data_IF_062131213025
#
_entry.id   IF_062131213025
#
_cell.length_a   1.000
_cell.length_b   1.000
_cell.length_c   1.000
_cell.angle_alpha   90.00
_cell.angle_beta   90.00
_cell.angle_gamma   90.00
#
_symmetry.space_group_name_H-M   'P 1'
#
loop_
_entity.id
_entity.type
_entity.pdbx_description
1 polymer ?
#
# COMPACT_ATOMS: atom_id res chain seq x y z
N UNK A 1 23.86 -72.09 -30.77
CA UNK A 1 22.31 -72.00 -30.71
C UNK A 1 22.19 -70.97 -29.51
N UNK A 2 21.24 -69.97 -29.04
CA UNK A 2 20.80 -69.06 -27.88
C UNK A 2 20.91 -70.01 -26.56
N UNK A 3 21.60 -69.26 -25.69
CA UNK A 3 20.52 -67.94 -24.96
C UNK A 3 21.36 -67.00 -24.25
N UNK A 4 20.48 -66.18 -24.43
CA UNK A 4 20.78 -64.47 -24.03
C UNK A 4 20.95 -64.35 -22.69
N UNK A 5 21.81 -63.40 -21.92
CA UNK A 5 21.63 -62.13 -20.98
C UNK A 5 21.35 -60.99 -21.01
N UNK A 6 20.55 -60.16 -21.00
CA UNK A 6 19.94 -58.94 -21.99
C UNK A 6 20.70 -58.03 -20.44
N UNK A 7 21.89 -57.32 -20.65
CA UNK A 7 22.21 -56.04 -19.90
C UNK A 7 21.82 -54.67 -19.64
N UNK A 8 20.78 -54.26 -18.65
CA UNK A 8 20.55 -52.91 -18.92
C UNK A 8 21.40 -52.04 -19.12
N UNK A 9 21.54 -51.53 -19.53
CA UNK A 9 22.27 -50.00 -19.29
C UNK A 9 21.78 -48.80 -18.51
N UNK A 10 21.76 -48.26 -17.14
CA UNK A 10 21.35 -47.15 -16.76
C UNK A 10 22.37 -46.34 -17.66
N UNK A 11 21.75 -45.37 -18.33
CA UNK A 11 21.95 -44.05 -18.42
C UNK A 11 22.13 -42.98 -17.78
N UNK A 12 22.85 -42.85 -16.75
CA UNK A 12 22.91 -41.46 -16.09
C UNK A 12 23.24 -40.21 -16.45
N UNK A 13 22.05 -39.96 -17.37
CA UNK A 13 22.38 -37.79 -17.79
C UNK A 13 22.14 -37.08 -16.57
N UNK A 14 23.84 -37.02 -16.23
CA UNK A 14 23.97 -35.73 -15.37
C UNK A 14 23.74 -34.55 -16.40
N UNK A 15 22.44 -33.92 -15.83
CA UNK A 15 22.43 -32.33 -16.26
C UNK A 15 23.01 -31.10 -15.46
N UNK A 16 24.31 -30.93 -16.22
CA UNK A 16 24.96 -29.58 -15.64
C UNK A 16 24.51 -28.30 -15.98
N UNK A 17 23.46 -28.23 -15.22
CA UNK A 17 22.99 -26.84 -15.10
C UNK A 17 24.01 -25.78 -15.17
N UNK A 18 24.21 -25.14 -15.40
CA UNK A 18 25.21 -24.09 -15.77
C UNK A 18 24.33 -22.96 -14.69
N UNK A 19 25.02 -23.06 -13.43
CA UNK A 19 24.86 -21.80 -12.17
C UNK A 19 25.82 -20.73 -13.13
N UNK A 20 24.88 -20.14 -14.35
CA UNK A 20 25.43 -18.36 -14.26
C UNK A 20 25.45 -17.65 -12.91
N UNK A 21 26.06 -17.96 -12.19
CA UNK A 21 26.58 -17.50 -10.93
C UNK A 21 27.21 -15.74 -11.50
N UNK A 22 26.33 -14.86 -11.96
CA UNK A 22 26.82 -13.32 -12.47
C UNK A 22 27.62 -12.88 -11.15
N UNK A 23 28.82 -13.24 -11.28
CA UNK A 23 29.79 -12.30 -10.13
C UNK A 23 29.94 -11.18 -10.49
N UNK A 24 28.76 -10.43 -9.60
CA UNK A 24 28.55 -8.97 -9.67
C UNK A 24 29.95 -8.20 -9.26
N UNK A 25 30.37 -7.87 -9.61
CA UNK A 25 32.11 -7.16 -9.27
C UNK A 25 31.13 -6.09 -8.88
N UNK A 26 31.42 -5.65 -8.08
CA UNK A 26 31.03 -4.26 -7.13
C UNK A 26 31.01 -2.96 -8.39
N UNK A 27 30.41 -2.45 -8.45
CA UNK A 27 29.93 -1.54 -9.57
C UNK A 27 31.12 -0.22 -8.69
N UNK A 28 32.09 0.39 -9.72
CA UNK A 28 32.98 1.31 -9.03
C UNK A 28 32.25 2.27 -8.94
N UNK A 29 31.79 3.44 -8.04
CA UNK A 29 31.05 4.66 -7.96
C UNK A 29 31.73 5.95 -8.21
N UNK A 30 31.34 6.89 -9.00
CA UNK A 30 31.89 8.39 -9.73
C UNK A 30 31.55 8.99 -8.22
N UNK A 31 29.63 8.98 -8.31
CA UNK A 31 29.02 9.86 -7.71
C UNK A 31 29.49 11.65 -8.42
N UNK A 32 29.79 11.90 -10.04
CA UNK A 32 29.81 12.65 -9.94
C UNK A 32 28.75 14.16 -10.86
N UNK A 33 27.37 12.75 -11.22
CA UNK A 33 26.27 13.63 -11.24
C UNK A 33 25.14 12.52 -10.75
N UNK A 34 24.09 13.41 -11.22
CA UNK A 34 22.86 12.44 -10.92
C UNK A 34 21.92 12.34 -11.73
N UNK A 35 21.44 11.26 -12.01
CA UNK A 35 20.15 11.26 -13.19
C UNK A 35 18.69 10.76 -12.07
N UNK A 36 17.61 11.97 -12.12
CA UNK A 36 16.47 11.87 -11.57
C UNK A 36 15.53 11.57 -12.32
N UNK A 37 14.35 10.52 -12.47
CA UNK A 37 12.79 10.51 -13.02
C UNK A 37 12.12 11.53 -11.94
N UNK A 38 11.54 12.21 -12.09
CA UNK A 38 10.18 12.99 -11.77
C UNK A 38 8.99 12.10 -11.93
N UNK A 39 9.20 11.62 -13.17
CA UNK A 39 7.51 11.39 -13.08
C UNK A 39 6.29 11.93 -13.63
N UNK A 40 4.94 11.83 -13.59
CA UNK A 40 3.59 12.60 -14.21
C UNK A 40 3.32 12.89 -12.68
N UNK A 41 2.93 14.06 -12.62
CA UNK A 41 2.96 14.73 -11.11
C UNK A 41 3.20 14.55 -10.05
N UNK A 42 4.42 14.30 -10.29
CA UNK A 42 5.10 14.08 -9.09
C UNK A 42 5.97 14.98 -8.31
N UNK A 43 5.16 16.27 -7.71
CA UNK A 43 5.35 17.85 -7.54
C UNK A 43 6.64 17.43 -6.10
N UNK A 44 6.73 16.02 -5.43
CA UNK A 44 7.78 15.86 -4.33
C UNK A 44 8.94 15.45 -5.01
N UNK A 45 9.19 14.89 -6.16
CA UNK A 45 10.52 14.56 -6.91
C UNK A 45 10.77 16.32 -7.42
N UNK A 46 9.89 17.23 -8.17
CA UNK A 46 10.68 18.44 -8.60
C UNK A 46 11.10 19.07 -7.35
N UNK A 47 10.07 19.34 -6.20
CA UNK A 47 10.82 19.88 -4.79
C UNK A 47 12.03 19.55 -4.31
N UNK A 48 12.23 18.21 -4.66
CA UNK A 48 13.53 17.63 -4.44
C UNK A 48 14.42 17.87 -4.79
N UNK A 49 14.52 17.97 -6.20
CA UNK A 49 15.30 18.49 -7.18
C UNK A 49 16.09 19.74 -6.91
N UNK A 50 14.61 20.71 -6.68
CA UNK A 50 15.20 21.76 -6.59
C UNK A 50 16.28 22.29 -5.25
N UNK A 51 15.71 21.41 -4.32
CA UNK A 51 16.14 21.75 -2.92
C UNK A 51 17.46 21.02 -2.78
N UNK A 52 17.95 19.79 -3.70
CA UNK A 52 19.32 19.40 -3.94
C UNK A 52 20.06 19.89 -4.77
N UNK A 53 20.04 20.57 -5.77
CA UNK A 53 20.77 21.45 -6.43
C UNK A 53 21.41 22.65 -5.88
N UNK A 54 19.91 23.63 -4.68
CA UNK A 54 20.93 24.42 -4.15
C UNK A 54 21.65 23.81 -2.87
N UNK A 55 21.19 22.25 -2.30
CA UNK A 55 21.93 21.84 -1.09
C UNK A 55 23.85 21.39 -1.60
N UNK A 56 24.01 20.59 -2.96
CA UNK A 56 24.70 20.17 -3.80
C UNK A 56 25.18 20.75 -5.26
N UNK A 57 25.45 22.12 -5.54
CA UNK A 57 25.56 22.84 -6.72
C UNK A 57 26.71 22.44 -7.18
N UNK A 58 27.80 21.49 -6.75
CA UNK A 58 28.80 20.96 -7.08
C UNK A 58 28.13 19.42 -8.10
N UNK A 59 27.18 19.00 -7.92
CA UNK A 59 26.71 17.88 -8.47
C UNK A 59 25.71 18.28 -9.81
N UNK A 60 26.50 17.94 -10.86
CA UNK A 60 25.33 18.16 -12.23
C UNK A 60 24.07 17.30 -11.73
N UNK A 61 22.95 17.69 -11.72
CA UNK A 61 21.40 16.80 -11.86
C UNK A 61 21.25 16.93 -13.37
N UNK A 62 20.44 15.58 -13.72
CA UNK A 62 20.15 15.65 -14.86
C UNK A 62 18.94 15.16 -14.45
N UNK A 63 18.02 15.56 -15.20
CA UNK A 63 15.95 15.61 -14.77
C UNK A 63 15.38 14.74 -16.13
N UNK A 64 14.90 13.81 -16.11
CA UNK A 64 14.05 12.98 -16.82
C UNK A 64 12.95 13.20 -16.23
N UNK A 65 11.69 13.64 -17.18
CA UNK A 65 10.51 13.93 -17.32
C UNK A 65 9.81 12.91 -17.75
N UNK A 66 8.27 12.85 -17.17
CA UNK A 66 7.20 11.87 -18.18
C UNK A 66 6.95 12.79 -19.14
N UNK A 67 6.51 12.03 -20.19
CA UNK A 67 6.07 12.40 -21.13
C UNK A 67 4.50 12.55 -21.33
N UNK A 68 3.75 11.60 -19.79
CA UNK A 68 2.60 11.78 -19.70
C UNK A 68 1.68 13.32 -19.69
N UNK A 69 0.77 13.41 -20.25
CA UNK A 69 0.18 14.63 -19.93
C UNK A 69 -1.50 14.44 -19.49
N UNK A 70 -1.85 15.52 -18.78
CA UNK A 70 -3.26 15.18 -18.03
C UNK A 70 -4.54 14.79 -18.93
N UNK A 71 -4.22 14.36 -19.99
CA UNK A 71 -5.20 14.04 -21.54
C UNK A 71 -4.45 12.69 -21.87
N UNK A 72 -3.45 12.39 -21.45
CA UNK A 72 -2.62 10.44 -21.36
C UNK A 72 -3.79 9.22 -21.58
N UNK A 73 -4.13 9.36 -22.07
CA UNK A 73 -5.29 7.77 -21.76
C UNK A 73 -4.04 6.58 -20.84
N UNK A 74 -4.99 5.25 -21.00
CA UNK A 74 -4.69 4.67 -19.82
C UNK A 74 -3.51 3.69 -20.62
N UNK A 75 -3.48 3.51 -21.90
CA UNK A 75 -2.53 2.89 -22.73
C UNK A 75 -0.98 3.30 -22.79
N UNK A 76 -1.29 4.70 -22.67
CA UNK A 76 -0.29 5.44 -23.47
C UNK A 76 0.74 5.80 -21.34
N UNK A 77 -0.14 5.36 -20.18
CA UNK A 77 0.17 5.65 -19.08
C UNK A 77 1.11 3.77 -18.81
N UNK A 78 0.79 2.94 -19.21
CA UNK A 78 0.88 1.40 -18.86
C UNK A 78 2.61 1.67 -20.01
N UNK A 79 2.23 2.11 -21.50
CA UNK A 79 3.05 2.14 -22.42
C UNK A 79 4.65 2.85 -21.49
N UNK A 80 4.43 4.00 -20.79
CA UNK A 80 5.65 4.71 -20.49
C UNK A 80 6.46 4.25 -19.26
N UNK A 81 5.38 3.27 -18.45
CA UNK A 81 5.50 2.52 -17.05
C UNK A 81 6.62 1.23 -17.83
N UNK A 82 5.69 0.38 -18.84
CA UNK A 82 6.73 -0.58 -19.05
C UNK A 82 8.14 -0.23 -19.77
N UNK A 83 7.97 0.97 -20.83
CA UNK A 83 9.78 1.18 -21.15
C UNK A 83 10.45 1.43 -20.25
N UNK A 84 9.57 2.57 -18.91
CA UNK A 84 10.65 2.78 -17.99
C UNK A 84 11.24 1.80 -17.15
N UNK A 85 10.46 0.61 -16.49
CA UNK A 85 10.77 -0.52 -16.06
C UNK A 85 11.57 -1.46 -17.24
N UNK A 86 11.34 -1.51 -18.28
CA UNK A 86 12.42 -2.30 -19.03
C UNK A 86 13.70 -1.43 -19.19
N UNK A 87 14.29 -0.04 -19.18
CA UNK A 87 15.16 0.93 -19.15
C UNK A 87 15.88 -0.05 -17.43
N UNK A 88 15.33 0.22 -16.78
CA UNK A 88 15.86 0.11 -15.52
C UNK A 88 16.29 -1.37 -14.77
N UNK A 89 15.25 -2.18 -15.72
CA UNK A 89 15.80 -3.82 -15.62
C UNK A 89 17.04 -3.94 -16.43
N UNK A 90 17.55 -3.40 -17.55
CA UNK A 90 18.56 -2.64 -18.62
C UNK A 90 19.56 -2.16 -18.15
N UNK A 91 19.37 -1.71 -16.69
CA UNK A 91 20.76 -0.65 -15.96
C UNK A 91 21.19 0.43 -17.05
N UNK A 92 20.07 0.86 -17.06
CA UNK A 92 19.79 2.33 -18.08
C UNK A 92 18.80 3.14 -17.18
N UNK A 93 19.07 4.42 -17.74
CA UNK A 93 17.52 5.43 -17.44
C UNK A 93 18.37 6.23 -15.83
N UNK A 94 17.83 6.41 -15.53
CA UNK A 94 17.50 7.31 -13.89
C UNK A 94 18.54 6.40 -12.66
N UNK A 95 19.20 7.44 -12.17
CA UNK A 95 19.86 6.45 -10.98
C UNK A 95 18.46 7.01 -9.61
N UNK A 96 17.42 7.60 -9.46
CA UNK A 96 16.87 7.39 -8.62
C UNK A 96 15.35 7.76 -9.06
N UNK A 97 14.33 6.98 -8.45
CA UNK A 97 12.98 7.27 -9.17
C UNK A 97 12.09 6.43 -8.21
N UNK A 98 10.68 7.60 -8.02
CA UNK A 98 9.83 6.77 -7.04
C UNK A 98 9.07 5.48 -7.49
N UNK A 99 9.19 4.22 -6.76
CA UNK A 99 8.13 3.01 -6.75
C UNK A 99 6.66 3.10 -6.31
N UNK A 100 6.38 2.76 -7.53
CA UNK A 100 4.43 2.72 -7.01
C UNK A 100 3.53 1.74 -6.71
N UNK A 101 2.84 1.96 -6.06
CA UNK A 101 2.27 0.68 -4.85
C UNK A 101 1.89 -0.39 -6.10
N UNK A 102 1.64 -0.05 -7.09
CA UNK A 102 1.12 -1.24 -8.23
C UNK A 102 2.74 -1.41 -9.04
N UNK A 103 3.96 -1.59 -8.33
CA UNK A 103 4.53 -2.56 -8.93
C UNK A 103 4.73 -3.58 -8.49
N UNK A 104 4.95 -4.60 -9.39
CA UNK A 104 5.47 -6.00 -8.73
C UNK A 104 6.91 -6.34 -7.82
N UNK A 105 6.67 -5.61 -6.39
CA UNK A 105 7.95 -5.58 -5.59
C UNK A 105 8.09 -6.70 -4.62
N UNK A 106 7.50 -8.16 -4.85
CA UNK A 106 7.41 -9.75 -4.98
C UNK A 106 9.13 -9.77 -5.81
N UNK A 107 8.62 -9.20 -7.17
CA UNK A 107 10.07 -10.14 -7.94
C UNK A 107 10.94 -8.64 -8.59
N UNK A 108 10.61 -7.71 -8.24
CA UNK A 108 11.62 -6.24 -8.16
C UNK A 108 12.55 -6.63 -7.48
N UNK A 109 12.33 -7.14 -6.13
CA UNK A 109 13.24 -7.45 -4.77
C UNK A 109 14.31 -8.42 -4.85
N UNK A 110 14.13 -9.41 -6.06
CA UNK A 110 15.09 -10.47 -6.35
C UNK A 110 15.49 -10.13 -7.98
N UNK A 111 15.64 -9.00 -8.46
CA UNK A 111 15.41 -8.93 -10.00
C UNK A 111 16.96 -7.93 -10.00
N UNK A 112 17.44 -7.97 -8.77
CA UNK A 112 18.60 -6.42 -8.91
C UNK A 112 19.04 -5.39 -9.52
N UNK A 113 16.95 -5.17 -9.66
CA UNK A 113 16.87 -3.68 -10.29
C UNK A 113 16.89 -2.73 -9.15
N UNK A 114 17.22 -3.00 -7.96
CA UNK A 114 17.37 -2.26 -6.92
C UNK A 114 18.83 -2.36 -6.52
N UNK A 115 19.18 -1.26 -6.10
CA UNK A 115 20.46 -1.08 -5.00
C UNK A 115 20.38 -1.25 -3.48
N UNK A 116 21.32 -2.14 -3.45
CA UNK A 116 21.24 -1.92 -1.70
C UNK A 116 21.84 -0.93 -0.85
N UNK A 117 21.47 0.20 -1.13
CA UNK A 117 21.60 1.36 0.22
C UNK A 117 21.59 1.27 1.43
N UNK A 118 21.84 0.04 2.30
CA UNK A 118 21.62 -0.35 3.60
C UNK A 118 23.22 0.69 3.97
N UNK A 119 24.38 0.61 3.65
CA UNK A 119 25.72 1.18 3.90
C UNK A 119 25.54 2.51 4.05
N UNK A 120 24.76 2.98 3.74
CA UNK A 120 24.40 4.36 3.95
C UNK A 120 23.67 4.86 4.39
N UNK A 121 22.61 4.14 4.49
CA UNK A 121 21.59 4.38 5.97
C UNK A 121 21.74 4.04 7.33
N UNK A 122 22.33 3.07 7.36
CA UNK A 122 23.08 2.31 8.49
C UNK A 122 24.45 3.53 9.38
N UNK A 123 25.14 4.42 8.60
CA UNK A 123 25.96 5.02 8.84
C UNK A 123 25.80 6.54 8.89
N UNK A 124 24.58 6.78 8.39
CA UNK A 124 23.95 8.29 8.75
C UNK A 124 23.45 8.64 9.75
N UNK A 125 24.08 9.57 10.38
CA UNK A 125 23.94 10.25 11.75
C UNK A 125 23.09 10.82 11.92
N UNK A 126 23.20 11.91 10.37
CA UNK A 126 22.28 13.44 10.45
C UNK A 126 21.09 13.03 10.05
N UNK A 127 20.34 11.50 9.18
CA UNK A 127 18.99 11.15 9.66
C UNK A 127 18.65 10.81 11.24
N UNK A 128 17.14 11.60 11.62
CA UNK A 128 16.93 11.49 12.45
C UNK A 128 15.94 10.70 12.47
N UNK A 129 16.60 8.85 12.52
CA UNK A 129 15.86 8.00 12.40
C UNK A 129 14.50 7.29 13.44
N UNK A 130 14.80 8.10 14.31
CA UNK A 130 14.05 8.07 15.33
C UNK A 130 12.50 8.71 14.99
N UNK A 131 12.86 9.57 14.35
CA UNK A 131 11.44 10.43 13.70
C UNK A 131 10.68 9.57 12.50
N UNK A 132 11.11 8.75 12.30
CA UNK A 132 10.60 7.80 11.10
C UNK A 132 9.78 6.75 11.82
N UNK A 133 8.44 6.10 11.15
CA UNK A 133 7.72 5.09 11.33
C UNK A 133 8.75 3.70 11.21
N UNK A 134 9.11 3.03 11.99
CA UNK A 134 10.41 2.27 11.79
C UNK A 134 10.24 0.95 11.21
N UNK A 135 8.71 0.36 11.60
CA UNK A 135 8.52 -0.57 10.87
C UNK A 135 7.94 -0.67 9.32
N UNK A 136 7.65 0.61 9.14
CA UNK A 136 7.54 1.12 7.32
C UNK A 136 8.47 1.52 6.72
N UNK A 137 9.95 1.71 7.73
CA UNK A 137 11.05 2.17 7.29
C UNK A 137 11.68 0.54 7.25
N UNK A 138 11.29 -0.41 7.72
CA UNK A 138 12.27 -1.50 7.51
C UNK A 138 11.68 -2.47 6.90
N UNK A 139 10.55 -2.45 6.03
CA UNK A 139 9.91 -2.72 5.15
C UNK A 139 10.95 -3.20 3.72
N UNK A 140 11.64 -1.70 3.76
CA UNK A 140 12.47 -1.53 2.85
C UNK A 140 13.84 -2.92 2.82
N UNK A 141 13.69 -3.48 4.09
CA UNK A 141 14.73 -4.42 4.00
C UNK A 141 14.28 -5.70 3.69
N UNK A 142 15.14 -6.27 2.55
CA UNK A 142 14.80 -7.63 1.96
C UNK A 142 16.64 -8.42 2.01
N UNK A 143 16.40 -9.99 2.54
CA UNK A 143 17.52 -10.59 2.66
C UNK A 143 18.83 -9.87 3.52
N UNK A 144 18.66 -8.84 4.17
CA UNK A 144 19.86 -8.22 5.02
C UNK A 144 20.34 -6.67 4.20
N UNK A 145 19.35 -6.68 2.51
CA UNK A 145 20.09 -5.51 2.07
C UNK A 145 18.62 -4.60 1.89
N UNK A 146 19.07 -3.28 1.87
CA UNK A 146 17.66 -2.34 1.57
C UNK A 146 17.76 -1.38 0.32
N UNK A 147 16.58 -2.00 -0.49
CA UNK A 147 16.40 -1.88 -1.60
C UNK A 147 15.62 -0.55 -1.89
N UNK A 148 14.96 0.08 -0.82
CA UNK A 148 14.19 1.31 -1.17
C UNK A 148 13.93 1.72 0.39
N UNK A 149 13.62 3.05 0.29
CA UNK A 149 13.21 3.73 1.71
C UNK A 149 11.56 4.24 0.92
N UNK A 150 10.73 4.08 1.94
CA UNK A 150 8.92 4.54 1.88
C UNK A 150 8.83 5.88 2.56
N UNK A 151 8.42 7.06 1.55
CA UNK A 151 7.94 8.41 1.58
C UNK A 151 6.84 8.17 2.38
N UNK A 152 5.54 7.65 1.80
CA UNK A 152 4.32 7.83 2.54
C UNK A 152 4.07 6.51 2.51
N UNK A 153 2.51 6.28 3.54
CA UNK A 153 2.05 4.91 3.41
C UNK A 153 0.40 5.08 4.02
N UNK A 154 -0.33 4.25 3.74
CA UNK A 154 -1.72 4.45 4.47
C UNK A 154 -2.04 3.40 5.64
N UNK A 155 -3.16 3.50 6.65
CA UNK A 155 -3.58 2.47 7.47
C UNK A 155 -5.17 2.24 7.16
N UNK A 156 -5.93 0.74 7.35
CA UNK A 156 -6.93 0.75 6.94
C UNK A 156 -7.85 0.80 8.34
N UNK A 157 -8.36 2.55 8.41
CA UNK A 157 -8.89 2.63 9.43
C UNK A 157 -10.69 2.68 8.86
N UNK A 158 -11.75 2.60 9.79
CA UNK A 158 -12.77 2.26 9.28
C UNK A 158 -13.55 3.46 9.75
N UNK A 159 -14.57 4.20 9.79
CA UNK A 159 -15.04 5.68 10.50
C UNK A 159 -16.42 5.62 10.77
N UNK A 160 -17.35 5.72 11.59
CA UNK A 160 -18.94 5.03 12.23
C UNK A 160 -18.83 6.50 12.92
N UNK A 161 -20.34 6.23 13.92
CA UNK A 161 -20.85 7.39 14.84
C UNK A 161 -20.98 6.40 16.04
N UNK A 162 -20.87 7.36 17.13
CA UNK A 162 -20.67 7.19 18.52
C UNK A 162 -22.57 6.12 18.34
N UNK A 163 -23.71 7.05 18.15
CA UNK A 163 -25.29 6.45 18.01
C UNK A 163 -25.14 5.69 16.60
N UNK A 164 -24.38 5.10 16.10
CA UNK A 164 -24.61 4.77 14.88
C UNK A 164 -24.18 3.02 15.65
N UNK A 165 -22.85 2.91 16.15
CA UNK A 165 -22.74 1.83 16.87
C UNK A 165 -23.82 1.03 18.17
N UNK A 166 -23.69 2.41 18.92
CA UNK A 166 -24.65 2.05 20.04
C UNK A 166 -26.27 1.58 19.58
N UNK A 167 -26.99 2.16 18.44
CA UNK A 167 -28.22 1.57 18.04
C UNK A 167 -27.75 0.04 17.63
N UNK A 168 -26.87 -0.16 16.81
CA UNK A 168 -26.68 -1.37 16.23
C UNK A 168 -25.97 -2.23 16.92
N UNK A 169 -26.13 -2.28 17.91
CA UNK A 169 -25.15 -2.86 19.32
C UNK A 169 -24.16 -3.51 18.96
N UNK A 170 -23.10 -2.61 18.10
CA UNK A 170 -22.08 -2.77 18.00
C UNK A 170 -20.73 -2.72 18.69
N UNK A 171 -20.07 -3.48 19.18
CA UNK A 171 -18.93 -3.42 20.62
C UNK A 171 -17.41 -3.35 19.73
N UNK A 172 -17.26 -2.05 19.02
CA UNK A 172 -15.64 -1.88 18.49
C UNK A 172 -14.70 -2.52 19.59
N UNK A 173 -14.58 -2.33 20.99
CA UNK A 173 -13.24 -2.96 21.48
C UNK A 173 -13.28 -4.52 21.65
N UNK A 174 -14.49 -4.77 21.44
CA UNK A 174 -14.15 -6.63 20.51
C UNK A 174 -13.77 -7.24 19.50
N UNK A 175 -13.31 -5.83 18.48
CA UNK A 175 -12.49 -5.66 17.47
C UNK A 175 -10.88 -6.09 17.85
N UNK A 176 -10.12 -7.26 18.47
CA UNK A 176 -9.02 -7.02 18.69
C UNK A 176 -7.95 -7.04 17.81
N UNK A 177 -8.39 -8.27 16.89
CA UNK A 177 -7.78 -9.17 16.00
C UNK A 177 -8.71 -9.01 14.69
N UNK A 178 -8.20 -9.27 13.23
CA UNK A 178 -8.93 -9.55 12.09
C UNK A 178 -10.06 -10.64 12.52
N UNK A 179 -9.99 -11.48 13.24
CA UNK A 179 -10.58 -12.82 13.11
C UNK A 179 -12.13 -12.29 14.23
N UNK A 180 -11.27 -11.74 14.96
CA UNK A 180 -12.49 -11.44 16.41
C UNK A 180 -13.39 -9.94 15.11
N UNK A 181 -13.10 -9.20 14.54
CA UNK A 181 -13.89 -8.50 13.60
C UNK A 181 -14.85 -9.15 12.97
N UNK A 182 -14.19 -10.31 12.03
CA UNK A 182 -14.96 -10.78 11.25
C UNK A 182 -16.23 -11.40 12.49
N UNK A 183 -15.67 -11.88 13.61
CA UNK A 183 -17.35 -12.70 14.08
C UNK A 183 -17.90 -11.51 14.70
N UNK A 184 -17.51 -10.19 15.06
CA UNK A 184 -18.21 -9.39 15.82
C UNK A 184 -19.60 -8.64 14.56
N UNK A 185 -18.33 -8.37 13.28
CA UNK A 185 -19.45 -8.32 12.15
C UNK A 185 -20.93 -9.23 11.64
N UNK A 186 -20.49 -10.51 12.20
CA UNK A 186 -21.02 -11.55 12.22
C UNK A 186 -22.47 -11.73 13.20
N UNK A 187 -21.87 -11.29 14.55
CA UNK A 187 -23.05 -10.99 15.37
C UNK A 187 -23.80 -9.97 15.37
N UNK A 188 -23.89 -8.86 14.69
CA UNK A 188 -24.44 -7.56 14.16
C UNK A 188 -25.23 -7.83 12.70
N UNK A 189 -24.69 -8.54 11.76
CA UNK A 189 -25.28 -8.54 10.51
C UNK A 189 -26.67 -9.73 11.13
N UNK A 190 -26.59 -10.83 11.95
CA UNK A 190 -27.94 -11.31 12.38
C UNK A 190 -29.21 -10.55 13.39
N UNK A 191 -28.90 -9.23 13.75
CA UNK A 191 -29.53 -8.89 14.45
C UNK A 191 -29.83 -7.08 13.58
N UNK A 192 -28.53 -7.03 12.53
CA UNK A 192 -28.64 -5.80 11.87
C UNK A 192 -30.24 -4.82 11.63
N UNK A 193 -30.50 -3.35 11.80
CA UNK A 193 -31.32 -2.76 11.35
C UNK A 193 -31.70 -3.42 9.60
N UNK A 194 -32.63 -3.44 9.31
CA UNK A 194 -33.33 -3.73 8.12
C UNK A 194 -32.48 -2.46 6.77
N UNK A 195 -31.41 -3.50 6.01
CA UNK A 195 -30.99 -2.80 4.76
C UNK A 195 -29.53 -1.61 4.81
N UNK A 196 -29.38 -1.81 6.27
CA UNK A 196 -28.08 -1.58 6.49
C UNK A 196 -26.72 -2.16 6.01
N UNK A 197 -26.28 -1.64 5.04
CA UNK A 197 -24.48 -2.33 4.94
C UNK A 197 -23.62 -2.22 5.69
N UNK A 198 -22.60 -3.19 5.90
CA UNK A 198 -21.33 -3.23 6.79
C UNK A 198 -20.74 -2.10 6.35
N UNK A 199 -19.84 -1.33 5.14
CA UNK A 199 -19.58 -1.11 4.19
C UNK A 199 -20.19 -0.12 3.31
N UNK A 200 -19.34 1.13 3.21
CA UNK A 200 -19.83 1.64 2.12
C UNK A 200 -19.49 1.02 1.05
N UNK A 201 -18.44 0.76 0.80
CA UNK A 201 -17.93 0.03 -0.51
C UNK A 201 -17.81 -1.53 -0.07
N UNK A 202 -18.68 -2.50 -1.33
CA UNK A 202 -18.48 -3.42 -1.04
C UNK A 202 -17.23 -4.27 -1.08
N UNK A 203 -16.45 -3.85 -1.80
CA UNK A 203 -15.19 -4.28 -2.50
C UNK A 203 -14.00 -4.17 -0.55
N UNK A 204 -14.53 -3.52 0.46
CA UNK A 204 -13.72 -3.50 1.03
C UNK A 204 -13.39 -4.54 1.75
N UNK A 205 -14.47 -5.57 2.29
CA UNK A 205 -14.03 -6.66 2.43
C UNK A 205 -12.95 -7.77 1.77
N UNK A 206 -13.20 -7.64 0.37
CA UNK A 206 -12.47 -8.11 -0.41
C UNK A 206 -10.98 -7.66 -0.39
N UNK A 207 -10.71 -6.77 -0.24
CA UNK A 207 -9.45 -5.89 -0.18
C UNK A 207 -8.82 -6.11 1.61
N UNK A 208 -9.20 -5.93 2.57
CA UNK A 208 -9.01 -6.52 3.71
C UNK A 208 -8.02 -7.79 4.11
N UNK A 209 -7.88 -8.54 2.86
CA UNK A 209 -7.14 -9.91 2.93
C UNK A 209 -5.61 -9.49 2.76
N UNK A 210 -5.28 -8.33 2.56
CA UNK A 210 -3.40 -7.75 2.93
C UNK A 210 -3.74 -7.33 4.70
N UNK A 211 -4.52 -6.45 5.02
CA UNK A 211 -5.06 -5.77 6.10
C UNK A 211 -4.78 -6.71 7.36
N UNK A 212 -5.47 -8.20 7.15
CA UNK A 212 -6.11 -9.28 8.26
C UNK A 212 -4.56 -10.26 8.66
N UNK A 213 -3.53 -9.73 7.35
CA UNK A 213 -2.14 -10.32 8.39
C UNK A 213 -2.07 -12.48 8.39
N UNK A 214 -3.00 -12.69 6.65
CA UNK A 214 -3.01 -14.13 6.13
C UNK A 214 -2.11 -13.60 5.47
N UNK A 215 -1.81 -14.57 5.32
CA UNK A 215 -0.13 -15.29 4.61
C UNK A 215 -0.55 -16.37 3.45
N UNK A 216 -2.33 -16.12 2.68
CA UNK A 216 -2.13 -16.69 1.48
C UNK A 216 -0.98 -17.45 0.56
N UNK A 217 0.57 -16.05 0.08
CA UNK A 217 1.43 -16.27 -0.04
C UNK A 217 2.89 -16.24 0.02
N UNK A 218 3.68 -16.64 0.17
CA UNK A 218 4.78 -16.53 0.57
C UNK A 218 5.83 -16.81 -0.24
N UNK A 219 6.44 -15.94 -0.84
CA UNK A 219 6.76 -15.44 -2.16
C UNK A 219 8.25 -16.17 -1.75
N UNK A 220 8.80 -16.06 -1.05
CA UNK A 220 10.29 -16.69 -0.98
C UNK A 220 10.89 -18.00 -0.30
N UNK A 221 9.51 -18.48 -0.07
CA UNK A 221 9.39 -20.24 0.18
C UNK A 221 8.67 -20.60 -1.23
N UNK A 222 8.30 -19.72 -1.73
CA UNK A 222 7.17 -20.36 -3.34
C UNK A 222 6.52 -21.18 -2.15
N UNK A 223 5.56 -20.90 -1.25
CA UNK A 223 4.65 -21.94 -0.87
C UNK A 223 3.25 -21.00 -0.81
N UNK A 224 2.42 -21.88 -1.16
CA UNK A 224 0.95 -21.10 -0.97
C UNK A 224 -0.07 -21.91 -0.36
N UNK A 225 -1.09 -21.02 0.53
CA UNK A 225 -1.58 -21.53 1.67
C UNK A 225 -3.51 -20.61 1.31
N UNK A 226 -3.93 -21.31 0.14
CA UNK A 226 -5.42 -20.65 -0.54
C UNK A 226 -6.30 -21.69 0.58
N UNK A 227 -5.67 -22.69 0.94
CA UNK A 227 -6.56 -24.15 1.14
C UNK A 227 -6.92 -24.13 2.38
N UNK A 228 -6.51 -23.46 3.26
CA UNK A 228 -6.50 -23.71 4.98
C UNK A 228 -7.76 -23.07 5.20
N UNK A 229 -8.29 -23.56 6.30
CA UNK A 229 -9.96 -23.28 6.58
C UNK A 229 -10.04 -21.70 6.73
N UNK A 230 -9.19 -20.94 7.24
CA UNK A 230 -9.16 -19.52 7.84
C UNK A 230 -9.44 -18.40 6.50
N UNK A 231 -8.68 -19.06 5.35
CA UNK A 231 -8.75 -18.20 3.80
C UNK A 231 -10.43 -19.11 3.65
N UNK A 232 -10.89 -20.12 3.88
CA UNK A 232 -12.19 -20.28 3.43
C UNK A 232 -13.01 -19.75 4.02
N UNK A 233 -12.93 -19.72 5.58
CA UNK A 233 -14.21 -18.87 6.37
C UNK A 233 -13.62 -17.26 6.02
N UNK A 234 -12.52 -16.95 5.72
CA UNK A 234 -12.49 -15.54 5.35
C UNK A 234 -13.33 -15.05 4.30
N UNK A 235 -13.58 -16.07 3.61
CA UNK A 235 -14.16 -15.47 1.81
C UNK A 235 -15.48 -16.09 1.80
N UNK A 236 -16.12 -16.56 2.94
CA UNK A 236 -17.82 -17.20 3.13
C UNK A 236 -17.87 -15.80 4.44
N UNK A 237 -16.97 -14.78 5.53
CA UNK A 237 -17.13 -13.88 5.83
C UNK A 237 -17.51 -12.17 4.17
N UNK A 238 -16.51 -12.46 3.47
CA UNK A 238 -16.22 -11.62 2.23
C UNK A 238 -18.06 -11.79 1.45
N UNK A 239 -17.99 -12.74 1.85
CA UNK A 239 -19.78 -13.39 0.53
C UNK A 239 -20.80 -12.56 1.31
N UNK A 240 -20.63 -12.56 2.86
CA UNK A 240 -21.79 -12.14 3.74
C UNK A 240 -21.93 -10.41 4.00
N UNK A 241 -20.67 -9.94 3.61
CA UNK A 241 -20.15 -8.94 3.90
C UNK A 241 -20.73 -7.63 2.61
N UNK A 242 -20.91 -8.58 1.33
CA UNK A 242 -21.28 -8.27 0.25
C UNK A 242 -22.93 -7.95 0.43
N UNK A 243 -23.43 -7.26 0.14
CA UNK A 243 -24.72 -7.08 -0.32
C UNK A 243 -24.80 -6.71 -1.40
N UNK A 244 -24.51 -6.39 -2.16
CA UNK A 244 -24.61 -5.93 -3.76
C UNK A 244 -24.30 -7.32 -4.87
N UNK A 245 -24.68 -7.53 -6.02
CA UNK A 245 -24.07 -8.07 -6.96
C UNK A 245 -22.78 -7.73 -7.80
N UNK A 246 -22.91 -6.47 -8.07
CA UNK A 246 -22.30 -5.33 -8.27
C UNK A 246 -21.57 -4.08 -7.66
N UNK A 247 -20.16 -4.41 -7.38
CA UNK A 247 -19.44 -3.52 -6.31
C UNK A 247 -19.63 -1.94 -7.06
N UNK A 248 -20.49 -0.93 -6.14
CA UNK A 248 -21.04 0.07 -6.42
C UNK A 248 -19.46 0.79 -5.70
N UNK A 249 -18.73 1.76 -6.42
CA UNK A 249 -17.34 2.95 -6.35
C UNK A 249 -18.18 4.29 -6.17
N UNK A 250 -18.50 4.53 -4.62
CA UNK A 250 -18.52 5.99 -4.89
C UNK A 250 -17.14 6.90 -4.39
N UNK A 251 -17.24 7.82 -4.76
CA UNK A 251 -15.81 8.77 -4.31
C UNK A 251 -16.06 9.90 -4.02
N UNK A 252 -15.45 10.54 -3.11
CA UNK A 252 -15.80 12.04 -2.55
C UNK A 252 -16.84 12.31 -1.63
N UNK A 253 -17.06 13.76 -2.46
CA UNK A 253 -18.40 14.52 -1.55
C UNK A 253 -18.91 14.17 -0.15
N UNK A 254 -18.40 13.44 0.87
CA UNK A 254 -18.68 12.84 2.40
C UNK A 254 -20.08 12.28 2.10
N UNK A 255 -19.67 11.76 1.20
CA UNK A 255 -20.87 10.53 0.85
C UNK A 255 -21.08 9.29 2.20
N UNK A 256 -19.44 8.98 2.33
CA UNK A 256 -19.32 8.54 3.65
C UNK A 256 -20.08 9.03 4.84
N UNK A 257 -19.78 10.17 5.82
CA UNK A 257 -20.39 11.50 6.32
C UNK A 257 -21.75 11.19 6.28
N UNK A 258 -22.40 11.29 4.88
CA UNK A 258 -24.01 11.37 4.53
C UNK A 258 -24.64 9.58 4.83
N UNK A 259 -24.06 8.70 3.72
CA UNK A 259 -24.38 7.54 4.13
C UNK A 259 -24.64 6.95 5.91
N UNK A 260 -23.72 7.57 6.82
CA UNK A 260 -24.09 7.06 8.35
C UNK A 260 -24.78 7.92 8.82
N UNK A 261 -25.27 9.42 8.21
CA UNK A 261 -26.36 10.28 8.60
C UNK A 261 -27.26 9.59 8.36
N UNK A 262 -27.49 9.12 7.01
CA UNK A 262 -28.61 8.40 6.84
C UNK A 262 -29.45 6.77 7.18
N UNK A 263 -28.32 6.69 7.83
CA UNK A 263 -28.23 4.99 8.68
C UNK A 263 -28.03 4.43 7.66
N UNK A 264 -27.42 4.44 5.98
CA UNK A 264 -27.37 3.09 5.13
C UNK A 264 -26.36 2.32 5.10
N UNK A 265 -25.69 2.52 6.14
CA UNK A 265 -24.10 1.68 6.21
C UNK A 265 -23.55 1.98 8.18
N UNK A 266 -22.89 0.89 8.24
CA UNK A 266 -22.47 0.76 9.79
C UNK A 266 -21.11 1.62 9.58
N UNK A 267 -20.36 1.10 8.68
CA UNK A 267 -18.68 1.88 8.85
C UNK A 267 -18.52 2.49 7.13
N UNK A 268 -18.14 3.76 7.64
CA UNK A 268 -17.65 4.47 6.46
C UNK A 268 -16.08 4.00 6.07
N UNK A 269 -15.85 3.31 4.90
CA UNK A 269 -14.57 3.32 4.59
C UNK A 269 -14.69 3.60 2.96
N UNK A 270 -13.63 4.12 2.64
CA UNK A 270 -12.79 4.21 1.42
C UNK A 270 -11.74 3.08 0.66
N UNK A 271 -11.95 2.23 0.20
CA UNK A 271 -11.65 0.76 -0.09
C UNK A 271 -10.06 0.46 -0.63
N UNK A 272 -9.63 2.18 -1.71
CA UNK A 272 -8.59 2.26 -2.10
C UNK A 272 -7.45 2.63 -1.15
N UNK A 273 -7.57 3.80 -0.39
CA UNK A 273 -6.57 4.70 0.06
C UNK A 273 -7.20 5.47 1.65
N UNK A 274 -8.35 5.35 2.10
CA UNK A 274 -8.37 6.29 2.82
C UNK A 274 -7.70 7.23 3.90
N UNK A 275 -7.44 8.67 2.25
CA UNK A 275 -6.31 9.22 2.49
C UNK A 275 -7.01 9.89 3.75
N UNK A 276 -5.53 10.62 4.98
CA UNK A 276 -6.08 10.67 5.92
C UNK A 276 -7.14 12.06 5.67
N UNK A 277 -6.75 12.55 4.58
CA UNK A 277 -7.71 14.10 4.17
C UNK A 277 -9.16 13.86 4.28
N UNK A 278 -9.66 12.59 3.50
CA UNK A 278 -10.72 12.04 4.07
C UNK A 278 -11.44 11.52 5.47
N UNK A 279 -10.54 11.21 6.07
CA UNK A 279 -10.60 10.47 7.34
C UNK A 279 -11.07 12.10 8.09
N UNK A 280 -10.33 12.98 8.01
CA UNK A 280 -10.56 14.69 8.64
C UNK A 280 -11.87 14.84 8.19
N UNK A 281 -12.01 15.19 7.09
CA UNK A 281 -13.49 15.43 5.74
C UNK A 281 -14.42 15.44 6.91
N UNK A 282 -14.88 13.90 6.87
CA UNK A 282 -16.02 13.22 6.72
C UNK A 282 -16.02 13.12 8.06
N UNK A 283 -14.73 12.73 9.28
CA UNK A 283 -15.13 13.22 10.86
C UNK A 283 -15.25 14.34 11.23
N UNK A 284 -15.51 15.39 10.78
CA UNK A 284 -15.39 16.83 10.55
C UNK A 284 -17.00 17.32 9.90
N UNK A 285 -17.45 16.27 9.25
CA UNK A 285 -18.80 16.31 8.96
C UNK A 285 -19.98 15.59 9.91
N UNK A 286 -19.31 14.30 10.38
CA UNK A 286 -19.86 13.15 11.25
C UNK A 286 -19.80 14.78 13.00
N UNK A 287 -19.07 15.45 12.95
CA UNK A 287 -18.63 15.82 13.94
C UNK A 287 -20.33 17.28 14.31
N UNK A 288 -20.61 17.61 12.89
CA UNK A 288 -21.99 18.41 12.98
C UNK A 288 -23.43 17.94 13.55
N UNK A 289 -23.42 16.52 13.45
CA UNK A 289 -24.23 15.64 13.89
C UNK A 289 -24.21 14.64 14.58
N UNK A 290 -23.41 14.04 15.42
CA UNK A 290 -22.67 13.23 15.83
C UNK A 290 -21.39 12.75 16.47
N UNK A 291 -20.68 12.56 17.05
CA UNK A 291 -19.41 11.67 17.61
C UNK A 291 -19.08 11.01 16.62
N UNK A 292 -17.71 11.05 16.01
CA UNK A 292 -16.82 10.13 15.21
C UNK A 292 -16.29 9.63 15.94
N UNK A 293 -16.35 8.09 15.39
CA UNK A 293 -15.83 6.72 15.93
C UNK A 293 -14.81 5.99 14.81
N UNK A 294 -13.60 5.92 15.19
CA UNK A 294 -12.40 5.01 14.20
C UNK A 294 -12.51 3.80 14.99
N UNK A 295 -12.18 3.06 13.91
CA UNK A 295 -11.59 1.81 14.27
C UNK A 295 -10.96 1.03 13.25
N UNK A 296 -9.58 1.20 13.30
CA UNK A 296 -8.52 0.07 12.61
C UNK A 296 -8.65 -0.98 12.82
N UNK A 297 -8.85 -1.54 11.10
CA UNK A 297 -8.80 -3.25 10.94
C UNK A 297 -7.48 -3.58 11.13
N UNK A 298 -7.58 -4.18 12.43
CA UNK A 298 -6.74 -4.94 13.00
C UNK A 298 -5.91 -5.97 12.41
N UNK A 299 -5.02 -6.62 11.87
CA UNK A 299 -4.12 -7.91 11.59
C UNK A 299 -4.22 -8.84 12.86
N UNK A 300 -3.99 -10.04 12.25
CA UNK A 300 -4.14 -11.27 12.70
C UNK A 300 -3.38 -11.24 14.69
N UNK A 301 -2.33 -10.32 14.40
CA UNK A 301 -1.71 -9.84 16.02
C UNK A 301 -2.42 -9.47 16.65
N UNK A 302 -3.50 -8.32 16.08
CA UNK A 302 -3.63 -7.22 16.73
C UNK A 302 -2.90 -6.01 16.52
N UNK A 303 -2.03 -6.08 15.75
CA UNK A 303 -1.40 -4.07 15.65
C UNK A 303 -1.82 -4.31 14.13
N UNK A 304 -1.42 -3.66 13.15
CA UNK A 304 -2.05 -3.14 11.86
C UNK A 304 -0.82 -2.71 10.81
N UNK A 305 -1.43 -3.40 9.52
CA UNK A 305 -0.99 -3.52 8.85
C UNK A 305 -0.98 -2.78 7.77
N UNK A 306 0.32 -1.54 7.76
CA UNK A 306 0.58 -0.97 6.66
C UNK A 306 0.67 -0.66 5.33
N UNK A 307 0.13 0.09 4.33
CA UNK A 307 0.44 -0.13 2.99
C UNK A 307 1.34 0.64 1.91
N UNK A 308 2.18 0.56 1.57
CA UNK A 308 3.01 1.18 1.42
C UNK A 308 2.57 2.05 0.13
N UNK A 309 2.43 3.62 -0.40
CA UNK A 309 1.92 3.96 -1.28
C UNK A 309 2.84 4.35 -2.39
N UNK A 310 3.90 5.05 -1.82
CA UNK A 310 4.95 5.54 -2.61
C UNK A 310 6.37 5.10 -1.64
N UNK A 311 7.58 4.66 -2.22
CA UNK A 311 8.82 4.23 -2.15
C UNK A 311 9.95 5.14 -2.91
N UNK A 312 11.28 5.34 -2.57
CA UNK A 312 12.46 5.75 -3.93
C UNK A 312 13.07 4.57 -3.68
N UNK A 313 13.59 4.41 -4.52
CA UNK A 313 14.57 3.18 -5.37
C UNK A 313 15.87 4.04 -6.03
N UNK A 314 16.73 3.16 -5.74
CA UNK A 314 17.64 3.23 -6.35
C UNK A 314 17.86 2.37 -7.48
N UNK A 315 18.46 2.80 -8.84
CA UNK A 315 18.95 1.58 -9.61
C UNK A 315 20.07 0.59 -9.21
N UNK A 316 20.25 -0.62 -9.11
CA UNK A 316 20.98 -1.34 -8.63
C UNK A 316 22.44 -1.45 -9.59
N UNK A 317 22.63 -1.02 -10.72
CA UNK A 317 24.36 -1.03 -11.52
C UNK A 317 24.43 0.83 -11.21
N UNK A 318 23.81 1.43 -10.61
CA UNK A 318 23.99 2.80 -10.85
C UNK A 318 25.48 3.15 -9.52
N UNK A 319 26.31 4.08 -10.54
CA UNK A 319 27.90 4.39 -10.54
C UNK A 319 27.45 5.91 -9.31
N UNK A 320 26.38 6.35 -8.76
CA UNK A 320 26.16 7.28 -8.16
C UNK A 320 25.88 7.04 -6.62
N UNK A 321 25.25 6.24 -6.19
CA UNK A 321 24.34 6.05 -5.06
C UNK A 321 24.79 6.63 -3.76
N UNK A 322 26.15 7.20 -3.70
CA UNK A 322 25.84 8.15 -2.53
C UNK A 322 25.24 9.69 -2.94
N UNK A 323 25.16 10.22 -3.59
CA UNK A 323 24.60 11.31 -3.97
C UNK A 323 23.22 10.86 -4.17
N UNK A 324 22.50 9.60 -4.90
CA UNK A 324 21.09 8.99 -4.95
C UNK A 324 20.79 9.12 -3.28
N UNK A 325 21.74 8.71 -2.29
CA UNK A 325 21.38 8.44 -1.29
C UNK A 325 20.81 9.90 -0.73
N UNK A 326 21.74 10.69 -0.82
CA UNK A 326 21.85 11.96 -0.11
C UNK A 326 20.16 12.65 -0.59
N UNK A 327 19.97 12.56 -2.23
CA UNK A 327 19.08 12.74 -3.15
C UNK A 327 17.53 12.15 -1.57
N UNK A 328 17.56 11.08 -1.66
CA UNK A 328 16.68 10.42 -0.77
C UNK A 328 16.09 11.33 0.95
N UNK A 329 17.64 11.69 0.89
CA UNK A 329 17.37 12.39 2.20
C UNK A 329 17.21 13.84 2.68
N UNK A 330 17.13 14.59 1.05
CA UNK A 330 15.96 16.02 0.53
C UNK A 330 14.74 15.55 0.42
N UNK A 331 14.65 15.01 -0.52
CA UNK A 331 13.12 14.50 -0.46
C UNK A 331 12.75 13.94 0.70
N UNK A 332 12.83 13.31 1.96
CA UNK A 332 12.74 13.00 2.73
C UNK A 332 12.24 14.31 4.00
N UNK A 333 13.24 15.56 3.68
CA UNK A 333 13.08 16.50 4.68
C UNK A 333 12.35 17.38 4.93
N UNK A 334 11.34 17.96 6.03
CA UNK A 334 10.75 18.54 6.30
C UNK A 334 10.15 19.60 5.12
N UNK A 335 11.92 20.48 4.66
CA UNK A 335 11.27 21.21 3.65
C UNK A 335 10.76 20.53 2.43
N UNK A 336 10.99 19.89 2.12
CA UNK A 336 10.09 18.89 0.93
C UNK A 336 8.75 18.95 1.12
N UNK A 337 8.70 17.41 2.45
CA UNK A 337 7.64 16.99 2.61
C UNK A 337 6.75 17.81 3.52
N UNK A 338 6.71 19.16 3.24
CA UNK A 338 6.01 20.16 3.84
C UNK A 338 5.50 20.82 2.68
N UNK A 339 6.19 21.15 1.40
CA UNK A 339 5.89 21.57 0.52
C UNK A 339 4.52 21.65 -0.14
N UNK A 340 4.25 22.85 -0.60
CA UNK A 340 2.57 23.21 -1.12
C UNK A 340 2.47 21.26 -2.45
N UNK A 341 1.77 20.60 -2.68
CA UNK A 341 1.95 19.75 -3.74
C UNK A 341 2.68 17.97 -3.36
N UNK A 342 3.47 18.36 -2.79
CA UNK A 342 4.82 16.98 -2.42
C UNK A 342 3.99 16.02 -1.73
N UNK A 343 2.83 16.14 -0.90
CA UNK A 343 1.98 14.79 -0.15
C UNK A 343 1.26 14.49 -1.15
N UNK A 344 1.00 13.21 -1.26
CA UNK A 344 0.40 12.22 -2.00
C UNK A 344 -0.99 12.83 -1.45
N UNK A 345 -2.32 13.07 -1.74
CA UNK A 345 -3.87 13.65 -1.11
C UNK A 345 -3.75 12.16 -0.12
N UNK A 346 -3.64 12.89 0.99
CA UNK A 346 -3.94 12.07 2.27
C UNK A 346 -3.09 10.49 2.39
N UNK A 347 -1.92 10.29 1.95
CA UNK A 347 -1.03 9.24 2.55
C UNK A 347 -0.27 9.80 3.73
N UNK A 348 0.01 8.90 4.45
CA UNK A 348 0.32 9.40 5.90
C UNK A 348 2.38 9.17 5.09
N UNK A 349 3.08 10.54 6.14
CA UNK A 349 4.12 10.37 5.58
C UNK A 349 5.22 9.87 6.38
N UNK A 350 6.26 9.31 6.42
CA UNK A 350 7.20 8.50 7.33
C UNK A 350 7.82 9.04 8.35
N UNK A 351 7.55 10.04 8.03
CA UNK A 351 7.99 11.30 9.39
C UNK A 351 6.91 11.82 10.53
N UNK A 352 7.05 11.26 11.62
CA UNK A 352 6.30 11.99 12.67
C UNK A 352 6.22 13.30 12.60
N UNK A 353 7.24 14.06 12.56
CA UNK A 353 7.43 15.90 12.47
C UNK A 353 6.33 16.17 11.55
N UNK A 354 7.12 15.51 10.42
CA UNK A 354 5.68 16.11 8.95
C UNK A 354 4.44 15.51 9.33
N UNK A 355 4.06 14.30 10.15
CA UNK A 355 2.68 13.83 10.10
C UNK A 355 2.59 14.98 11.38
N UNK A 356 2.61 15.54 12.14
CA UNK A 356 2.30 15.87 13.36
C UNK A 356 1.89 18.06 12.44
N UNK A 357 2.61 17.86 11.56
CA UNK A 357 2.56 19.43 11.17
C UNK A 357 1.31 19.72 10.22
N UNK A 358 1.13 18.29 9.01
CA UNK A 358 0.43 18.42 8.28
C UNK A 358 -0.87 17.77 8.35
N UNK A 359 -1.10 17.21 9.12
CA UNK A 359 -2.56 16.63 9.90
C UNK A 359 -3.44 18.22 10.28
N UNK A 360 -2.27 19.33 10.65
CA UNK A 360 -3.12 20.88 10.24
C UNK A 360 -2.72 21.98 9.28
N UNK A 361 -3.14 21.88 8.31
CA UNK A 361 -2.81 22.96 7.69
C UNK A 361 -3.32 24.72 8.14
N UNK A 362 -2.06 24.80 8.48
CA UNK A 362 -2.23 26.36 9.27
C UNK A 362 -2.78 27.83 8.23
N UNK A 363 -3.75 27.21 7.95
CA UNK A 363 -4.44 28.17 6.65
C UNK A 363 -6.03 27.92 6.49
N UNK A 364 -6.67 28.01 7.78
CA UNK A 364 -7.58 29.56 7.66
C UNK A 364 -9.44 28.83 7.50
N UNK A 365 -10.17 29.06 7.93
CA UNK A 365 -11.37 29.38 8.09
C UNK A 365 -12.20 28.05 7.38
N UNK A 366 -12.30 26.92 8.26
CA UNK A 366 -14.11 26.73 8.92
C UNK A 366 -14.92 25.95 7.72
N UNK A 367 -14.74 26.40 6.25
CA UNK A 367 -15.45 25.91 5.29
C UNK A 367 -15.34 24.83 4.20
N UNK A 368 -16.36 24.10 3.93
CA UNK A 368 -16.10 22.94 2.86
C UNK A 368 -15.89 23.50 1.55
N UNK A 369 -16.43 25.14 1.21
CA UNK A 369 -16.50 26.12 0.26
C UNK A 369 -18.04 26.20 -0.20
N UNK A 370 -18.67 25.43 -0.30
CA UNK A 370 -19.96 25.22 -0.51
C UNK A 370 -20.60 24.04 0.10
N UNK A 371 -22.16 23.79 0.42
CA UNK A 371 -23.14 22.33 0.98
C UNK A 371 -22.84 21.25 0.09
N UNK A 372 -22.25 20.11 0.96
CA UNK A 372 -21.87 19.35 0.45
C UNK A 372 -22.88 17.78 0.85
N UNK A 373 -23.62 17.21 -0.15
CA UNK A 373 -24.41 15.93 0.37
C UNK A 373 -25.28 16.57 1.65
N UNK A 374 -25.67 17.58 1.96
CA UNK A 374 -26.99 18.43 3.07
C UNK A 374 -25.82 18.58 4.52
N UNK A 375 -24.42 18.18 3.76
CA UNK A 375 -23.61 19.35 5.08
C UNK A 375 -22.98 20.73 4.84
N UNK A 376 -23.27 21.55 6.12
CA UNK A 376 -23.10 22.93 5.94
C UNK A 376 -22.02 23.38 5.82
N UNK A 377 -22.12 24.27 4.65
CA UNK A 377 -20.94 24.96 4.57
C UNK A 377 -19.61 24.96 5.26
N UNK A 378 -20.02 25.42 6.82
CA UNK A 378 -19.07 25.70 7.41
C UNK A 378 -19.28 23.95 8.69
N UNK A 379 -18.43 23.45 8.22
CA UNK A 379 -18.57 22.31 9.49
C UNK A 379 -17.50 22.69 10.88
N UNK A 380 -17.75 21.43 12.12
CA UNK A 380 -16.77 21.99 12.96
C UNK A 380 -15.65 21.48 12.35
N UNK A 381 -14.08 21.88 13.48
CA UNK A 381 -13.00 21.67 13.20
C UNK A 381 -12.53 20.11 13.35
N UNK A 382 -11.43 20.06 13.03
CA UNK A 382 -11.18 18.54 13.04
C UNK A 382 -10.00 18.71 14.22
N UNK A 383 -10.26 18.15 15.45
CA UNK A 383 -9.71 18.09 17.29
C UNK A 383 -8.30 17.56 17.05
N UNK A 384 -7.67 18.55 18.20
CA UNK A 384 -6.60 17.80 18.61
C UNK A 384 -6.65 16.08 19.29
N UNK A 385 -7.44 16.45 19.86
CA UNK A 385 -7.97 14.61 20.54
C UNK A 385 -8.18 13.89 18.80
N UNK A 386 -8.87 14.15 18.51
CA UNK A 386 -9.06 13.55 16.79
C UNK A 386 -7.96 12.99 16.31
N UNK A 387 -6.76 13.90 16.21
CA UNK A 387 -6.12 14.38 15.48
C UNK A 387 -4.72 13.26 16.27
N UNK A 388 -4.12 12.92 17.62
CA UNK A 388 -3.86 12.44 19.04
C UNK A 388 -4.24 10.89 18.98
N UNK A 389 -5.48 10.53 18.67
CA UNK A 389 -6.39 9.11 18.19
C UNK A 389 -5.88 8.47 16.92
N UNK A 390 -6.05 9.45 16.13
CA UNK A 390 -5.18 9.09 14.62
C UNK A 390 -3.81 8.18 14.53
N UNK A 391 -2.82 9.99 15.83
CA UNK A 391 -1.38 9.09 15.73
C UNK A 391 -1.18 8.18 16.50
N UNK A 392 -2.15 7.72 17.58
CA UNK A 392 -2.06 6.55 18.38
C UNK A 392 -2.30 4.94 17.25
N UNK A 393 -3.07 5.46 16.56
CA UNK A 393 -2.65 3.99 15.36
C UNK A 393 -1.46 3.47 14.64
N UNK A 394 -0.57 5.04 14.03
CA UNK A 394 0.46 5.05 13.55
C UNK A 394 1.24 4.30 14.49
N UNK A 395 0.97 4.18 15.35
CA UNK A 395 2.35 3.62 16.38
C UNK A 395 2.03 2.49 16.80
N UNK A 396 0.46 1.97 16.46
CA UNK A 396 0.58 0.16 16.71
C UNK A 396 0.83 -0.76 15.33
N UNK A 397 1.09 0.67 13.91
CA UNK A 397 1.88 -0.75 12.94
C UNK A 397 3.06 -1.50 13.43
N UNK A 398 2.63 -2.64 12.89
CA UNK A 398 3.37 -3.93 13.17
C UNK A 398 3.89 -4.57 12.07
N UNK A 399 3.07 -4.55 10.94
CA UNK A 399 3.41 -4.67 9.49
C UNK A 399 3.48 -3.83 8.16
N UNK A 400 4.01 -3.68 7.42
CA UNK A 400 4.23 -2.66 6.55
C UNK A 400 4.52 -3.37 4.80
N UNK A 401 3.78 -3.27 3.97
CA UNK A 401 3.69 -4.26 2.68
C UNK A 401 3.27 -2.82 1.96
N UNK A 402 3.80 -3.53 0.33
CA UNK A 402 3.17 -3.13 -0.85
C UNK A 402 1.69 -3.72 -1.10
N UNK A 403 1.39 -3.87 -1.91
CA UNK A 403 0.20 -4.01 -2.81
C UNK A 403 1.16 -5.24 -3.72
N UNK A 404 0.45 -6.77 -3.35
CA UNK A 404 1.15 -7.89 -3.59
C UNK A 404 0.40 -8.13 -5.48
N UNK A 405 1.05 -8.74 -6.42
CA UNK A 405 0.56 -8.60 -7.39
C UNK A 405 -0.32 -10.04 -7.77
N UNK A 406 -0.07 -11.15 -6.87
CA UNK A 406 -0.69 -11.94 -6.53
C UNK A 406 -2.33 -12.38 -6.17
N UNK A 407 -2.09 -11.21 -5.51
CA UNK A 407 -3.75 -10.83 -4.91
C UNK A 407 -4.32 -10.32 -5.86
N UNK A 408 -4.51 -9.86 -6.95
CA UNK A 408 -5.25 -9.29 -8.56
C UNK A 408 -5.79 -10.52 -8.80
N UNK A 409 -4.90 -11.91 -9.21
CA UNK A 409 -5.15 -13.19 -9.37
C UNK A 409 -6.33 -13.99 -8.41
N UNK A 410 -5.87 -13.78 -7.21
CA UNK A 410 -6.62 -14.56 -6.30
C UNK A 410 -8.37 -14.05 -6.21
N UNK A 411 -8.15 -12.48 -5.81
CA UNK A 411 -9.54 -11.82 -6.54
C UNK A 411 -10.44 -12.14 -7.69
N UNK A 412 -9.35 -11.62 -8.44
CA UNK A 412 -10.51 -12.45 -10.14
C UNK A 412 -11.12 -13.63 -10.52
N UNK A 413 -9.98 -15.03 -9.51
CA UNK A 413 -10.49 -16.61 -9.48
C UNK A 413 -11.75 -16.50 -8.89
N UNK A 414 -11.74 -15.53 -7.44
CA UNK A 414 -12.69 -15.87 -6.20
C UNK A 414 -14.08 -15.10 -6.86
N UNK A 415 -13.88 -14.18 -7.68
CA UNK A 415 -15.36 -13.21 -8.04
C UNK A 415 -16.73 -14.48 -8.57
N UNK A 416 -16.40 -15.22 -8.61
CA UNK A 416 -17.16 -16.47 -9.27
C UNK A 416 -18.38 -16.57 -8.08
N UNK A 417 -17.35 -16.77 -6.87
CA UNK A 417 -17.51 -17.55 -5.34
C UNK A 417 -18.55 -16.48 -5.12
N UNK A 418 -17.79 -15.53 -4.88
CA UNK A 418 -18.78 -14.22 -4.43
C UNK A 418 -19.75 -13.47 -5.08
N UNK A 419 -19.98 -13.75 -5.97
CA UNK A 419 -21.56 -13.75 -7.02
C UNK A 419 -22.50 -15.01 -6.83
N UNK A 420 -21.91 -16.15 -6.11
CA UNK A 420 -23.11 -16.97 -6.20
C UNK A 420 -22.87 -18.02 -7.44
N UNK A 421 -21.87 -17.58 -8.26
CA UNK A 421 -22.31 -18.34 -9.85
C UNK A 421 -20.93 -19.65 -9.71
N UNK A 422 -20.43 -20.32 -8.70
CA UNK A 422 -19.71 -21.04 -8.40
C UNK A 422 -19.54 -21.90 -7.37
N UNK A 423 -18.63 -22.49 -6.90
CA UNK A 423 -18.47 -23.31 -5.86
C UNK A 423 -16.95 -22.60 -5.02
N UNK A 424 -17.11 -22.92 -3.49
CA UNK A 424 -15.85 -22.12 -3.24
C UNK A 424 -14.33 -23.32 -3.73
N UNK A 425 -14.76 -24.13 -3.82
CA UNK A 425 -13.55 -25.78 -3.66
C UNK A 425 -13.07 -25.57 -5.50
N UNK A 426 -14.03 -25.02 -6.41
CA UNK A 426 -13.57 -24.66 -7.64
C UNK A 426 -13.00 -23.24 -7.98
N UNK A 427 -13.42 -22.79 -7.50
CA UNK A 427 -12.76 -21.19 -7.33
C UNK A 427 -11.86 -21.28 -6.71
N UNK A 428 -11.56 -21.96 -5.26
CA UNK A 428 -10.06 -21.82 -4.64
C UNK A 428 -8.65 -22.80 -5.72
N UNK A 429 -9.20 -23.62 -6.13
CA UNK A 429 -8.43 -24.44 -7.20
C UNK A 429 -7.81 -23.58 -7.99
N UNK A 430 -8.99 -22.94 -8.86
CA UNK A 430 -8.48 -21.90 -9.76
C UNK A 430 -7.59 -20.82 -9.49
N UNK A 431 -7.89 -20.17 -8.30
CA UNK A 431 -6.81 -19.18 -7.74
C UNK A 431 -5.61 -19.48 -7.42
N UNK A 432 -5.34 -20.87 -6.81
CA UNK A 432 -3.68 -21.65 -6.83
C UNK A 432 -3.39 -21.90 -8.39
N UNK A 433 -3.88 -22.37 -8.98
CA UNK A 433 -3.71 -22.30 -10.33
C UNK A 433 -2.97 -20.96 -11.31
N UNK A 434 -3.84 -20.09 -10.87
CA UNK A 434 -3.34 -18.65 -11.63
C UNK A 434 -1.95 -18.08 -10.28
N UNK A 435 -1.75 -18.64 -9.19
CA UNK A 435 -1.03 -18.49 -8.05
C UNK A 435 0.21 -18.53 -8.46
N UNK A 436 0.03 -20.11 -8.71
CA UNK A 436 1.12 -21.16 -8.98
C UNK A 436 1.93 -20.43 -10.74
N UNK A 437 0.98 -20.10 -11.37
CA UNK A 437 1.50 -19.15 -12.71
C UNK A 437 2.28 -18.10 -12.13
N UNK A 438 2.15 -17.38 -11.41
CA UNK A 438 2.37 -16.43 -10.92
C UNK A 438 3.64 -16.28 -10.55
N UNK A 439 3.85 -17.32 -9.38
CA UNK A 439 5.20 -17.39 -9.04
C UNK A 439 6.52 -18.20 -9.69
N UNK A 440 6.07 -18.73 -11.16
CA UNK A 440 6.91 -19.24 -11.97
C UNK A 440 7.67 -18.79 -13.36
N UNK A 441 7.03 -17.31 -12.88
CA UNK A 441 7.10 -16.35 -13.69
C UNK A 441 8.00 -15.62 -13.09
#
# INVERSE_FOLDING_TARGET
MLNKKVLIFSLGILLVIPYLSGCSSEVKQTDKELTVYIGHRETEMKNAVAAYEQKYPEVKVNVIESKLTDGSDEQAKLDEESSFLSELMNGKGADVFLIRDFWDMDKIKESGMLADINKFYKKDNSLEKENYQQVVMDSGLYKGKRLYIPVNYSIPLLLSTKSTLEKEDFHVESCKDFVSFCKETDRWRKHKSSGRRLFRMDVTATKSIIWSGYEPVDFNKRKINLESEEIKEYFEWCKLAREQKEAMDIYGGLEGAASLRDGKILFENEGYYLPYDEIVMNSRAISSFDEPVLLPVRNLTGGITAIIQTAVGVRGNSVNKQNAYNFIKVLLSDEVQKAPGTQVKGAIPVSYKVMEDIVYPPTSKSTFGEEINGFPKICPEFTKEQQEEYMKYTKEINKACFNPKWRGKLMEAMQPYLKGEMSYEKCIKQAKEQVELYLSE
#
